data_IF_916422657847
#
_entry.id   IF_916422657847
#
_cell.length_a   1.000
_cell.length_b   1.000
_cell.length_c   1.000
_cell.angle_alpha   90.00
_cell.angle_beta   90.00
_cell.angle_gamma   90.00
#
_symmetry.space_group_name_H-M   'P 1'
#
loop_
_entity.id
_entity.type
_entity.pdbx_description
1 polymer ?
#
# COMPACT_ATOMS: atom_id res chain seq x y z
N UNK A 1 -3.51 1.08 -0.61
CA UNK A 1 -2.52 1.45 -1.20
C UNK A 1 -1.25 1.61 -0.12
N UNK A 2 -1.83 1.45 1.21
CA UNK A 2 -0.29 0.77 1.74
C UNK A 2 0.52 0.19 1.98
N UNK A 3 0.18 -1.27 1.19
CA UNK A 3 0.99 -2.16 0.94
C UNK A 3 2.32 -1.51 0.23
N UNK A 4 2.12 -0.50 -0.83
CA UNK A 4 2.99 0.06 -1.80
C UNK A 4 4.13 0.92 -1.30
N UNK A 5 4.18 1.14 0.45
CA UNK A 5 4.95 2.04 0.88
C UNK A 5 6.04 0.99 1.68
N UNK A 6 6.83 0.55 0.96
CA UNK A 6 7.96 -0.23 1.22
C UNK A 6 8.69 0.53 2.13
N UNK A 7 9.22 1.23 2.68
CA UNK A 7 9.65 1.70 3.62
C UNK A 7 8.93 2.22 5.20
N UNK A 8 7.75 1.89 5.30
CA UNK A 8 6.48 2.08 6.12
C UNK A 8 6.09 3.40 5.89
N UNK A 9 4.91 3.94 7.25
CA UNK A 9 4.75 5.37 7.24
C UNK A 9 4.42 5.71 8.70
N UNK A 10 4.67 6.91 9.13
CA UNK A 10 3.92 6.96 10.43
C UNK A 10 2.81 8.14 10.33
N UNK A 11 1.95 8.46 10.62
CA UNK A 11 0.81 8.94 10.59
C UNK A 11 0.44 9.61 12.32
N UNK A 12 0.70 10.54 12.87
CA UNK A 12 0.20 11.18 14.04
C UNK A 12 -0.80 12.19 14.67
N UNK A 13 -1.56 11.79 14.72
CA UNK A 13 -3.13 12.57 14.80
C UNK A 13 -2.75 13.41 15.30
N UNK A 14 -2.17 13.51 16.29
CA UNK A 14 -2.10 14.98 17.54
C UNK A 14 -1.06 16.02 17.18
N UNK A 15 -0.22 15.91 16.32
CA UNK A 15 0.43 17.27 15.41
C UNK A 15 -0.43 17.88 14.83
N UNK A 16 -0.15 19.10 14.27
CA UNK A 16 -1.12 20.13 13.68
C UNK A 16 -0.80 19.93 12.16
N UNK A 17 0.54 19.39 11.34
CA UNK A 17 0.80 19.00 10.07
C UNK A 17 -0.41 17.50 9.59
N UNK A 18 -0.84 16.88 10.92
CA UNK A 18 -1.35 15.50 10.30
C UNK A 18 -2.15 15.22 9.08
N UNK A 19 -3.11 16.44 8.95
CA UNK A 19 -3.27 16.58 7.46
C UNK A 19 -2.29 16.27 5.73
N UNK A 20 -1.30 17.30 6.07
CA UNK A 20 -0.14 17.21 5.09
C UNK A 20 0.58 15.74 5.20
N UNK A 21 1.04 15.38 6.32
CA UNK A 21 1.39 14.00 6.47
C UNK A 21 0.86 12.36 5.51
N UNK A 22 -0.83 13.20 5.69
CA UNK A 22 -2.04 11.68 5.22
C UNK A 22 -1.66 12.21 3.68
N UNK A 23 -1.63 13.09 3.52
CA UNK A 23 -1.16 13.69 1.87
C UNK A 23 -0.37 13.32 1.30
N UNK A 24 0.85 13.71 1.67
CA UNK A 24 2.13 13.21 1.84
C UNK A 24 2.80 11.47 1.29
N UNK A 25 1.61 11.09 2.46
CA UNK A 25 1.96 9.13 2.74
C UNK A 25 0.98 9.13 1.06
N UNK A 26 -0.43 9.39 0.95
CA UNK A 26 -1.18 9.18 -0.16
C UNK A 26 -0.49 9.27 -1.32
N UNK A 27 0.27 10.25 -1.65
CA UNK A 27 0.87 11.28 -2.73
C UNK A 27 2.06 9.86 -3.25
N UNK A 28 3.47 9.29 -1.95
CA UNK A 28 3.75 8.30 -2.02
C UNK A 28 3.26 7.16 -2.26
N UNK A 29 1.93 6.60 -2.24
CA UNK A 29 1.48 5.61 -2.31
C UNK A 29 0.86 5.82 -3.43
N UNK A 30 0.51 6.35 -4.18
CA UNK A 30 -0.17 6.61 -5.55
C UNK A 30 0.78 6.23 -6.70
N UNK A 31 2.20 6.98 -6.13
CA UNK A 31 3.27 6.56 -7.18
C UNK A 31 3.91 5.58 -7.19
N UNK A 32 4.05 5.30 -6.05
CA UNK A 32 4.26 3.49 -5.68
C UNK A 32 3.71 2.86 -6.70
N UNK A 33 2.63 2.71 -6.41
CA UNK A 33 0.86 1.98 -7.33
C UNK A 33 1.43 2.03 -8.74
N UNK A 34 1.34 3.31 -9.20
CA UNK A 34 2.11 3.62 -10.72
C UNK A 34 3.07 2.91 -11.47
N UNK A 35 4.07 3.44 -10.44
CA UNK A 35 5.32 2.55 -10.78
C UNK A 35 5.72 0.68 -10.59
N UNK A 36 4.83 0.56 -9.84
CA UNK A 36 4.37 -0.87 -10.19
C UNK A 36 3.71 -1.46 -11.24
N UNK A 37 2.80 -0.93 -11.51
CA UNK A 37 1.83 -0.96 -12.80
C UNK A 37 2.63 -1.22 -13.58
N UNK A 38 3.18 -0.46 -14.19
CA UNK A 38 4.44 0.17 -15.28
C UNK A 38 5.59 -0.76 -15.53
N UNK A 39 6.13 -1.07 -13.93
CA UNK A 39 6.75 -2.59 -14.08
C UNK A 39 6.34 -3.71 -14.70
N UNK A 40 5.17 -3.92 -14.24
CA UNK A 40 3.88 -5.05 -15.24
C UNK A 40 3.54 -4.93 -16.53
N UNK A 41 3.65 -3.28 -17.50
CA UNK A 41 3.56 -3.16 -18.67
C UNK A 41 2.34 -2.91 -18.75
N UNK A 42 1.61 -1.87 -17.69
CA UNK A 42 0.22 -1.46 -17.74
C UNK A 42 0.08 0.03 -17.41
N UNK A 43 0.05 0.37 -18.18
CA UNK A 43 0.08 1.76 -18.47
C UNK A 43 -1.37 2.64 -17.86
N UNK A 44 -2.07 1.63 -17.91
CA UNK A 44 -3.73 2.52 -16.93
C UNK A 44 -3.48 3.48 -15.49
N UNK A 45 -3.89 4.46 -15.59
CA UNK A 45 -3.99 5.26 -14.86
C UNK A 45 -5.34 5.81 -14.53
N UNK A 46 -5.90 5.34 -14.80
CA UNK A 46 -7.97 5.56 -14.24
C UNK A 46 -8.06 4.12 -13.45
N UNK A 47 -8.80 5.08 -11.85
CA UNK A 47 -8.75 4.39 -10.67
C UNK A 47 -8.99 3.29 -10.71
N UNK A 48 -10.40 3.09 -11.14
CA UNK A 48 -10.92 2.05 -11.45
C UNK A 48 -10.44 0.60 -12.37
N UNK A 49 -9.45 0.87 -13.11
CA UNK A 49 -8.90 0.38 -13.84
C UNK A 49 -7.42 -0.30 -13.24
N UNK A 50 -7.33 0.86 -12.30
CA UNK A 50 -6.16 0.43 -11.94
C UNK A 50 -6.53 -0.75 -10.76
N UNK A 51 -7.55 -0.46 -10.17
CA UNK A 51 -7.69 -1.66 -8.96
C UNK A 51 -8.38 -2.76 -9.76
N UNK A 52 -8.85 -2.69 -10.79
CA UNK A 52 -9.20 -3.94 -11.95
C UNK A 52 -7.62 -4.61 -11.67
N UNK A 53 -6.32 -3.87 -12.57
CA UNK A 53 -5.27 -4.75 -12.09
C UNK A 53 -4.31 -5.43 -11.39
N UNK A 54 -4.41 -4.09 -9.99
CA UNK A 54 -4.45 -4.90 -8.82
C UNK A 54 -5.05 -6.21 -8.68
N UNK A 55 -6.54 -6.31 -8.47
CA UNK A 55 -6.91 -7.23 -8.12
C UNK A 55 -6.33 -8.63 -9.09
N UNK A 56 -6.00 -8.33 -10.77
CA UNK A 56 -5.76 -9.15 -11.51
C UNK A 56 -4.33 -9.95 -10.77
N UNK A 57 -3.37 -8.84 -10.85
CA UNK A 57 -1.95 -9.01 -10.06
C UNK A 57 -1.91 -9.86 -8.48
N UNK A 58 -2.62 -9.70 -7.58
CA UNK A 58 -3.34 -10.03 -6.76
C UNK A 58 -3.34 -11.78 -6.77
N UNK A 59 -4.52 -11.62 -8.02
CA UNK A 59 -4.93 -13.48 -7.61
C UNK A 59 -3.36 -13.78 -8.83
N UNK A 60 -2.96 -13.64 -9.66
CA UNK A 60 -1.70 -13.59 -10.03
C UNK A 60 -0.44 -14.07 -8.92
N UNK A 61 -0.63 -13.76 -7.57
CA UNK A 61 0.43 -14.25 -6.52
C UNK A 61 1.56 -12.82 -6.69
N UNK A 62 1.41 -11.99 -7.73
CA UNK A 62 2.41 -10.89 -7.97
C UNK A 62 2.55 -9.99 -6.61
N UNK A 63 1.64 -9.73 -6.07
CA UNK A 63 1.03 -9.02 -4.96
C UNK A 63 2.03 -9.87 -3.77
N UNK A 64 2.68 -10.87 -3.56
CA UNK A 64 2.57 -11.74 -2.17
C UNK A 64 4.05 -11.16 -1.42
N UNK A 65 5.12 -10.33 -1.98
CA UNK A 65 6.05 -10.39 -1.42
C UNK A 65 5.35 -8.99 -1.16
N UNK A 66 4.77 -8.16 -1.82
CA UNK A 66 4.46 -7.10 -0.76
C UNK A 66 3.79 -7.03 0.09
N UNK A 67 2.87 -8.28 0.32
CA UNK A 67 2.15 -8.40 1.73
C UNK A 67 2.45 -8.85 2.39
N UNK A 68 4.03 -9.89 2.08
CA UNK A 68 4.93 -10.20 3.71
C UNK A 68 5.73 -8.95 3.69
N UNK A 69 6.37 -7.98 3.03
CA UNK A 69 6.76 -6.83 3.39
C UNK A 69 6.20 -5.73 4.47
N UNK A 70 4.55 -5.97 4.14
CA UNK A 70 3.91 -4.82 4.88
C UNK A 70 3.36 -5.99 6.26
N UNK A 71 3.21 -6.74 5.77
CA UNK A 71 2.98 -7.68 7.35
C UNK A 71 4.42 -7.62 8.51
N UNK A 72 5.52 -7.54 7.47
CA UNK A 72 6.71 -7.73 8.29
C UNK A 72 7.01 -6.07 9.01
N UNK A 73 6.76 -4.94 8.21
CA UNK A 73 6.70 -3.66 8.66
C UNK A 73 5.94 -3.12 9.79
N UNK A 74 4.26 -4.43 9.62
CA UNK A 74 3.56 -4.19 11.02
C UNK A 74 4.13 -4.48 12.06
N UNK A 75 5.18 -5.30 12.29
CA UNK A 75 5.77 -6.19 13.38
C UNK A 75 6.87 -4.75 14.03
N UNK A 76 7.10 -3.50 13.08
CA UNK A 76 8.29 -2.57 13.75
C UNK A 76 7.47 -1.41 13.85
N UNK A 77 8.36 -0.94 14.58
CA UNK A 77 7.58 1.11 14.44
C UNK A 77 7.89 1.77 13.50
N UNK A 78 8.40 0.98 12.19
CA UNK A 78 7.69 1.38 10.42
C UNK A 78 6.96 2.25 10.72
N UNK A 79 5.67 1.30 11.04
CA UNK A 79 4.03 2.02 10.77
C UNK A 79 3.48 2.79 12.27
N UNK A 80 3.37 3.38 12.01
CA UNK A 80 2.55 4.21 12.96
C UNK A 80 0.90 4.66 12.12
N UNK A 81 -0.07 3.93 12.42
CA UNK A 81 -1.30 4.05 11.59
C UNK A 81 -2.40 4.10 12.76
N UNK A 82 -3.02 5.57 12.75
CA UNK A 82 -4.02 5.80 13.31
C UNK A 82 -5.54 4.69 13.50
N UNK A 83 -5.53 3.94 12.57
CA UNK A 83 -6.59 3.42 11.91
C UNK A 83 -6.53 2.23 12.83
N UNK A 84 -7.75 1.76 13.19
CA UNK A 84 -7.73 0.40 13.98
C UNK A 84 -7.61 -0.64 13.04
N UNK A 85 -6.68 -1.19 14.11
CA UNK A 85 -5.88 -2.84 13.64
C UNK A 85 -6.64 -3.76 13.04
N UNK A 86 -7.84 -4.00 12.72
CA UNK A 86 -8.86 -4.93 11.91
C UNK A 86 -8.52 -4.28 10.64
N UNK A 87 -8.62 -2.91 10.16
CA UNK A 87 -8.07 -2.77 8.64
C UNK A 87 -6.59 -2.70 8.21
N UNK A 88 -5.92 -3.21 8.91
CA UNK A 88 -4.56 -2.96 8.27
C UNK A 88 -4.24 -4.30 7.92
N UNK A 89 -5.02 -5.60 8.23
CA UNK A 89 -4.57 -6.74 7.20
C UNK A 89 -5.72 -6.92 6.66
N UNK A 90 -6.06 -6.75 5.59
CA UNK A 90 -7.23 -7.17 4.83
C UNK A 90 -6.75 -8.12 3.59
N UNK A 91 -5.58 -8.23 3.54
CA UNK A 91 -5.05 -8.74 2.04
C UNK A 91 -4.23 -9.87 2.70
N UNK A 92 -4.40 -11.29 1.88
CA UNK A 92 -3.70 -12.73 2.65
C UNK A 92 -2.69 -13.12 1.17
N UNK A 93 -1.64 -13.51 0.87
CA UNK A 93 -0.93 -14.38 0.28
C UNK A 93 -1.83 -15.21 -0.77
N UNK A 94 -1.35 -15.22 -2.01
CA UNK A 94 -2.21 -16.28 -2.59
C UNK A 94 -1.18 -17.33 -2.28
N UNK A 95 -1.43 -18.89 -1.97
CA UNK A 95 -0.92 -20.17 -2.38
C UNK A 95 -1.39 -20.19 -3.55
N UNK A 96 -0.25 -20.57 -4.47
CA UNK A 96 0.02 -21.55 -5.79
C UNK A 96 -0.23 -22.68 -5.19
#
# INVERSE_FOLDING_TARGET
MKLFLGDGFMLNPTVADFRDQVMETGTRAEHAVLAFLEGHDISSRGSGAVLKHLRALHRAGALNARIQRHEQLLQTPAICDPAPGYTQNVLEQVNS
#
